data_IF_354920618550
#
_entry.id   IF_354920618550
#
_cell.length_a   1.000
_cell.length_b   1.000
_cell.length_c   1.000
_cell.angle_alpha   90.00
_cell.angle_beta   90.00
_cell.angle_gamma   90.00
#
_symmetry.space_group_name_H-M   'P 1'
#
loop_
_entity.id
_entity.type
_entity.pdbx_description
1 polymer ?
2 non-polymer ?
3 water ?
#
# COMPACT_ATOMS: atom_id res chain seq x y z
N UNK A 46 13.20 -14.54 13.92
CA UNK A 46 13.82 -13.27 13.57
C UNK A 46 12.77 -12.17 13.61
N UNK A 47 13.16 -10.96 14.00
CA UNK A 47 12.19 -9.89 14.19
C UNK A 47 11.99 -9.07 12.91
N UNK A 48 10.83 -8.42 12.85
CA UNK A 48 10.54 -7.55 11.71
C UNK A 48 11.51 -6.37 11.72
N UNK A 49 12.13 -6.02 10.60
CA UNK A 49 13.10 -4.92 10.60
C UNK A 49 12.45 -3.58 10.90
N UNK A 50 13.13 -2.81 11.73
CA UNK A 50 12.68 -1.47 12.13
C UNK A 50 13.59 -0.44 11.47
N UNK A 51 12.97 0.55 10.84
CA UNK A 51 13.70 1.62 10.16
C UNK A 51 13.24 2.94 10.76
N UNK A 52 14.20 3.74 11.21
CA UNK A 52 13.95 4.99 11.90
C UNK A 52 14.04 6.12 10.89
N UNK A 53 12.90 6.74 10.57
CA UNK A 53 12.92 7.82 9.59
C UNK A 53 13.78 8.99 10.05
N UNK A 54 13.92 9.19 11.38
CA UNK A 54 14.78 10.24 11.91
C UNK A 54 16.19 10.14 11.39
N UNK A 55 16.67 8.93 11.13
CA UNK A 55 18.09 8.67 10.92
C UNK A 55 18.38 8.14 9.53
N UNK A 56 17.45 8.30 8.60
CA UNK A 56 17.54 7.62 7.31
C UNK A 56 18.63 8.20 6.41
N UNK A 57 19.20 9.35 6.75
CA UNK A 57 20.47 9.76 6.17
C UNK A 57 21.61 9.11 6.94
N UNK A 58 22.70 8.84 6.24
CA UNK A 58 23.77 8.20 6.94
C UNK A 58 23.68 6.69 6.83
N UNK A 59 24.84 6.08 6.63
CA UNK A 59 24.93 4.68 6.22
C UNK A 59 24.21 3.75 7.18
N UNK A 60 24.29 4.02 8.49
CA UNK A 60 23.85 3.02 9.47
C UNK A 60 22.38 2.66 9.29
N UNK A 61 21.51 3.67 9.20
CA UNK A 61 20.09 3.40 9.05
C UNK A 61 19.71 3.13 7.60
N UNK A 62 20.36 3.78 6.64
CA UNK A 62 20.08 3.49 5.25
C UNK A 62 20.46 2.06 4.89
N UNK A 63 21.52 1.52 5.48
CA UNK A 63 21.84 0.13 5.21
C UNK A 63 20.80 -0.79 5.84
N UNK A 64 20.29 -0.43 7.03
CA UNK A 64 19.20 -1.20 7.62
C UNK A 64 18.03 -1.31 6.66
N UNK A 65 17.74 -0.22 5.94
CA UNK A 65 16.68 -0.26 4.96
C UNK A 65 16.98 -1.26 3.86
N UNK A 66 18.24 -1.31 3.41
CA UNK A 66 18.59 -2.21 2.33
C UNK A 66 18.44 -3.68 2.74
N UNK A 67 18.98 -4.04 3.91
CA UNK A 67 18.87 -5.40 4.41
C UNK A 67 17.42 -5.78 4.72
N UNK A 68 16.55 -4.80 4.99
CA UNK A 68 15.13 -5.09 5.17
C UNK A 68 14.40 -5.24 3.85
N UNK A 69 14.74 -4.40 2.87
CA UNK A 69 14.18 -4.57 1.54
C UNK A 69 14.59 -5.90 0.94
N UNK A 70 15.81 -6.35 1.24
CA UNK A 70 16.31 -7.59 0.66
C UNK A 70 15.75 -8.83 1.36
N UNK A 71 15.64 -8.79 2.69
CA UNK A 71 15.27 -9.98 3.47
C UNK A 71 13.77 -10.12 3.71
N UNK A 72 13.10 -9.04 4.01
CA UNK A 72 11.68 -9.07 4.35
C UNK A 72 10.78 -8.45 3.30
N UNK A 73 11.20 -7.36 2.65
CA UNK A 73 10.31 -6.69 1.72
C UNK A 73 9.38 -5.69 2.39
N UNK A 74 9.01 -5.98 3.63
CA UNK A 74 8.30 -5.07 4.51
C UNK A 74 9.25 -4.53 5.56
N UNK A 75 8.93 -3.36 6.09
CA UNK A 75 9.66 -2.94 7.27
C UNK A 75 8.75 -2.07 8.13
N UNK A 76 9.13 -1.93 9.37
CA UNK A 76 8.39 -1.11 10.33
C UNK A 76 9.09 0.24 10.43
N UNK A 77 8.34 1.32 10.25
CA UNK A 77 8.89 2.65 10.24
C UNK A 77 8.54 3.34 11.55
N UNK A 78 9.55 3.79 12.28
CA UNK A 78 9.36 4.54 13.51
C UNK A 78 9.78 5.99 13.30
N UNK A 79 9.35 6.84 14.23
CA UNK A 79 9.73 8.25 14.26
C UNK A 79 9.52 8.92 12.91
N UNK A 80 8.32 8.71 12.35
CA UNK A 80 7.99 9.13 11.01
C UNK A 80 7.32 10.50 10.96
N UNK A 81 7.10 11.15 12.10
CA UNK A 81 6.58 12.48 12.11
C UNK A 81 5.07 12.60 12.09
N UNK A 82 4.34 11.50 12.01
CA UNK A 82 2.89 11.57 12.07
C UNK A 82 2.49 11.45 13.53
N UNK A 83 1.78 12.45 14.04
CA UNK A 83 1.48 12.45 15.47
C UNK A 83 0.53 11.31 15.82
N UNK A 84 0.76 10.71 16.99
CA UNK A 84 0.07 9.49 17.37
C UNK A 84 -1.44 9.70 17.44
N UNK A 85 -1.87 10.87 17.90
CA UNK A 85 -3.30 11.12 18.04
C UNK A 85 -3.98 11.26 16.69
N UNK A 86 -3.25 11.62 15.63
CA UNK A 86 -3.84 11.65 14.29
C UNK A 86 -4.03 10.23 13.75
N UNK A 87 -3.06 9.36 13.98
CA UNK A 87 -3.21 7.97 13.62
C UNK A 87 -4.38 7.35 14.34
N UNK A 88 -4.52 7.64 15.65
CA UNK A 88 -5.65 7.14 16.43
C UNK A 88 -6.97 7.57 15.80
N UNK A 89 -7.06 8.83 15.39
CA UNK A 89 -8.29 9.36 14.80
C UNK A 89 -8.61 8.69 13.48
N UNK A 90 -7.60 8.45 12.64
CA UNK A 90 -7.83 7.73 11.39
C UNK A 90 -8.48 6.38 11.70
N UNK A 91 -7.91 5.63 12.62
CA UNK A 91 -8.43 4.34 13.00
C UNK A 91 -9.80 4.43 13.66
N UNK A 92 -9.99 5.39 14.57
CA UNK A 92 -11.25 5.46 15.32
C UNK A 92 -12.39 5.98 14.47
N UNK A 93 -12.16 7.03 13.68
CA UNK A 93 -13.23 7.51 12.82
C UNK A 93 -13.58 6.46 11.76
N UNK A 94 -12.59 5.69 11.28
CA UNK A 94 -12.84 4.61 10.33
C UNK A 94 -13.73 3.55 10.96
N UNK A 95 -13.36 3.08 12.15
CA UNK A 95 -14.18 2.12 12.87
C UNK A 95 -15.61 2.63 13.00
N UNK A 96 -15.76 3.91 13.31
CA UNK A 96 -17.08 4.51 13.43
C UNK A 96 -17.82 4.46 12.10
N UNK A 97 -17.14 4.79 11.00
CA UNK A 97 -17.78 4.71 9.69
C UNK A 97 -18.27 3.30 9.38
N UNK A 98 -17.44 2.29 9.65
CA UNK A 98 -17.80 0.92 9.31
C UNK A 98 -18.84 0.32 10.25
N UNK A 99 -18.96 0.80 11.48
CA UNK A 99 -19.97 0.25 12.37
C UNK A 99 -21.36 0.84 12.13
N UNK A 100 -21.54 1.65 11.10
CA UNK A 100 -22.85 2.19 10.78
C UNK A 100 -23.75 1.14 10.17
N UNK A 101 -25.06 1.37 10.16
CA UNK A 101 -25.95 0.50 9.39
C UNK A 101 -25.57 0.50 7.92
N UNK A 102 -25.83 -0.62 7.25
CA UNK A 102 -25.39 -0.81 5.87
C UNK A 102 -25.95 0.28 4.97
N UNK A 103 -27.17 0.76 5.25
CA UNK A 103 -27.77 1.78 4.39
C UNK A 103 -26.95 3.05 4.37
N UNK A 104 -26.42 3.48 5.52
CA UNK A 104 -25.62 4.70 5.55
C UNK A 104 -24.36 4.55 4.71
N UNK A 105 -23.68 3.41 4.84
CA UNK A 105 -22.44 3.20 4.11
C UNK A 105 -22.69 3.06 2.61
N UNK A 106 -23.77 2.39 2.23
CA UNK A 106 -24.04 2.19 0.81
C UNK A 106 -24.38 3.48 0.08
N UNK A 107 -24.70 4.56 0.78
CA UNK A 107 -24.85 5.84 0.09
C UNK A 107 -23.56 6.30 -0.56
N UNK A 108 -22.44 5.68 -0.22
CA UNK A 108 -21.16 5.92 -0.88
C UNK A 108 -20.70 4.72 -1.68
N UNK A 109 -21.61 3.82 -2.04
CA UNK A 109 -21.22 2.61 -2.73
C UNK A 109 -20.72 2.94 -4.13
N UNK A 110 -19.76 2.14 -4.59
CA UNK A 110 -19.17 2.34 -5.90
C UNK A 110 -20.23 2.25 -6.98
N UNK A 111 -20.07 3.05 -8.02
CA UNK A 111 -21.04 3.08 -9.09
C UNK A 111 -20.65 2.08 -10.19
N UNK A 112 -21.65 1.67 -10.96
CA UNK A 112 -21.49 0.59 -11.94
C UNK A 112 -22.08 1.03 -13.28
N UNK A 113 -21.23 1.25 -14.26
CA UNK A 113 -21.71 1.46 -15.63
C UNK A 113 -20.86 0.68 -16.62
N UNK A 116 -13.97 2.22 -14.58
CA UNK A 116 -12.56 2.02 -14.83
C UNK A 116 -12.07 0.79 -14.09
N UNK A 117 -10.76 0.73 -13.83
CA UNK A 117 -10.17 -0.33 -13.03
C UNK A 117 -10.21 -0.01 -11.55
N UNK A 118 -9.84 1.22 -11.19
CA UNK A 118 -9.70 1.61 -9.78
C UNK A 118 -11.05 2.14 -9.31
N UNK A 119 -11.88 1.23 -8.78
CA UNK A 119 -13.20 1.61 -8.32
C UNK A 119 -13.08 2.39 -7.02
N UNK A 120 -14.00 3.31 -6.83
CA UNK A 120 -13.94 4.22 -5.71
C UNK A 120 -15.24 4.13 -4.92
N UNK A 121 -15.15 4.27 -3.61
CA UNK A 121 -16.33 4.24 -2.78
C UNK A 121 -16.40 3.04 -1.86
N UNK A 122 -17.58 2.74 -1.37
CA UNK A 122 -17.76 1.66 -0.40
C UNK A 122 -18.14 0.36 -1.09
N UNK A 123 -17.47 -0.72 -0.74
CA UNK A 123 -17.80 -2.03 -1.24
C UNK A 123 -16.56 -2.86 -1.45
N UNK A 124 -16.77 -4.13 -1.79
CA UNK A 124 -15.69 -5.05 -2.11
C UNK A 124 -15.78 -5.62 -3.52
N UNK A 125 -16.53 -4.98 -4.40
CA UNK A 125 -16.52 -5.37 -5.80
C UNK A 125 -15.15 -5.13 -6.43
N UNK A 126 -14.85 -5.92 -7.46
CA UNK A 126 -13.65 -5.77 -8.29
C UNK A 126 -14.11 -5.72 -9.71
N UNK A 129 -19.27 -7.60 -11.69
CA UNK A 129 -19.95 -8.82 -11.23
C UNK A 129 -18.94 -9.69 -10.52
N UNK A 130 -18.16 -9.07 -9.64
CA UNK A 130 -17.21 -9.78 -8.82
C UNK A 130 -17.16 -9.07 -7.47
N UNK A 131 -18.18 -9.31 -6.66
CA UNK A 131 -18.05 -9.00 -5.25
C UNK A 131 -17.19 -10.08 -4.61
N UNK A 132 -16.27 -9.64 -3.76
CA UNK A 132 -15.24 -10.50 -3.17
C UNK A 132 -15.69 -10.95 -1.78
N UNK A 133 -16.69 -11.83 -1.76
CA UNK A 133 -17.30 -12.24 -0.50
C UNK A 133 -16.27 -12.86 0.42
N UNK A 134 -15.34 -13.65 -0.13
CA UNK A 134 -14.41 -14.39 0.70
C UNK A 134 -13.28 -13.53 1.27
N UNK A 135 -13.17 -12.26 0.85
CA UNK A 135 -12.25 -11.37 1.54
C UNK A 135 -12.61 -11.23 3.02
N UNK A 136 -13.87 -11.47 3.38
CA UNK A 136 -14.37 -11.30 4.74
C UNK A 136 -13.98 -9.92 5.28
N UNK A 137 -14.47 -8.89 4.59
CA UNK A 137 -13.95 -7.55 4.78
C UNK A 137 -14.95 -6.55 4.24
N UNK A 138 -14.98 -5.36 4.82
CA UNK A 138 -15.65 -4.21 4.23
C UNK A 138 -14.58 -3.19 3.83
N UNK A 139 -14.83 -2.47 2.74
CA UNK A 139 -13.81 -1.60 2.17
C UNK A 139 -14.39 -0.26 1.79
N UNK A 140 -13.55 0.77 1.90
CA UNK A 140 -13.78 2.08 1.34
C UNK A 140 -12.52 2.49 0.59
N UNK A 141 -12.65 2.81 -0.69
CA UNK A 141 -11.55 3.18 -1.57
C UNK A 141 -11.74 4.61 -2.01
N UNK A 142 -10.76 5.46 -1.74
CA UNK A 142 -10.87 6.87 -2.04
C UNK A 142 -9.64 7.33 -2.81
N UNK A 143 -9.87 7.99 -3.94
CA UNK A 143 -8.77 8.62 -4.64
C UNK A 143 -8.42 9.91 -3.91
N UNK A 144 -7.19 9.99 -3.40
CA UNK A 144 -6.77 11.13 -2.60
C UNK A 144 -5.90 12.08 -3.41
N UNK A 145 -5.15 11.53 -4.36
CA UNK A 145 -4.30 12.37 -5.20
C UNK A 145 -4.48 12.00 -6.66
N UNK A 146 -4.42 12.99 -7.54
CA UNK A 146 -4.17 14.40 -7.23
C UNK A 146 -5.38 15.05 -6.55
N UNK A 147 -5.15 16.05 -5.69
CA UNK A 147 -6.25 16.63 -4.93
C UNK A 147 -7.30 17.25 -5.85
N UNK A 148 -6.90 17.67 -7.04
CA UNK A 148 -7.86 18.21 -7.99
C UNK A 148 -8.90 17.15 -8.37
N UNK A 149 -8.47 15.91 -8.53
CA UNK A 149 -9.32 14.83 -9.04
C UNK A 149 -10.13 14.14 -7.94
N UNK A 150 -10.25 14.73 -6.76
CA UNK A 150 -11.09 14.14 -5.73
C UNK A 150 -12.55 14.24 -6.11
N UNK A 151 -13.34 13.27 -5.68
CA UNK A 151 -14.77 13.26 -5.93
C UNK A 151 -15.46 13.05 -4.58
N UNK A 152 -15.94 14.15 -3.99
CA UNK A 152 -16.41 14.07 -2.62
C UNK A 152 -17.73 13.32 -2.49
N UNK A 153 -18.42 13.06 -3.58
CA UNK A 153 -19.60 12.20 -3.54
C UNK A 153 -19.31 10.82 -2.94
N UNK A 154 -18.06 10.36 -2.95
CA UNK A 154 -17.69 9.09 -2.34
C UNK A 154 -17.09 9.21 -0.94
N UNK A 155 -16.83 10.44 -0.45
CA UNK A 155 -16.24 10.59 0.87
C UNK A 155 -17.33 10.64 1.92
N UNK A 156 -17.25 9.82 2.95
CA UNK A 156 -18.27 9.85 4.02
C UNK A 156 -18.41 11.24 4.63
N UNK A 157 -19.65 11.67 4.80
CA UNK A 157 -19.96 12.91 5.51
C UNK A 157 -20.09 12.71 7.00
N UNK A 158 -20.25 11.46 7.44
CA UNK A 158 -20.24 11.13 8.86
C UNK A 158 -19.27 9.99 9.11
N UNK A 159 -18.43 10.08 10.16
CA UNK A 159 -18.23 11.15 11.16
C UNK A 159 -17.81 12.45 10.51
N UNK A 160 -18.14 13.57 11.14
CA UNK A 160 -17.98 14.87 10.49
C UNK A 160 -16.52 15.15 10.13
N UNK A 161 -15.57 14.67 10.93
CA UNK A 161 -14.15 14.97 10.79
C UNK A 161 -13.43 14.05 9.82
N UNK A 162 -14.11 13.04 9.30
CA UNK A 162 -13.44 11.99 8.57
C UNK A 162 -12.61 12.54 7.42
N UNK A 163 -13.21 13.42 6.60
CA UNK A 163 -12.50 13.97 5.46
C UNK A 163 -11.28 14.75 5.88
N UNK A 164 -11.43 15.62 6.89
CA UNK A 164 -10.30 16.47 7.28
C UNK A 164 -9.19 15.63 7.88
N UNK A 165 -9.53 14.61 8.65
CA UNK A 165 -8.52 13.75 9.24
C UNK A 165 -7.79 12.95 8.18
N UNK A 166 -8.51 12.41 7.19
CA UNK A 166 -7.84 11.70 6.10
C UNK A 166 -6.87 12.61 5.37
N UNK A 167 -7.35 13.78 4.93
CA UNK A 167 -6.49 14.71 4.21
C UNK A 167 -5.29 15.13 5.04
N UNK A 168 -5.47 15.31 6.34
CA UNK A 168 -4.35 15.62 7.22
C UNK A 168 -3.36 14.47 7.28
N UNK A 169 -3.85 13.25 7.48
CA UNK A 169 -2.98 12.08 7.50
C UNK A 169 -2.35 11.81 6.14
N UNK A 170 -3.04 12.14 5.04
CA UNK A 170 -2.48 11.89 3.72
C UNK A 170 -1.34 12.86 3.40
N UNK A 171 -1.34 14.07 3.98
CA UNK A 171 -0.19 14.95 3.86
C UNK A 171 1.03 14.37 4.54
N UNK A 172 0.85 13.70 5.67
CA UNK A 172 1.97 13.10 6.35
C UNK A 172 2.55 11.91 5.60
N UNK A 173 1.69 11.04 5.05
CA UNK A 173 2.21 9.87 4.37
C UNK A 173 2.82 10.23 3.02
N UNK A 174 2.34 11.29 2.36
CA UNK A 174 2.98 11.76 1.14
C UNK A 174 4.42 12.19 1.40
N UNK A 175 4.65 12.86 2.52
CA UNK A 175 6.00 13.28 2.89
C UNK A 175 6.87 12.07 3.23
N UNK A 176 6.29 11.08 3.90
CA UNK A 176 7.00 9.83 4.17
C UNK A 176 7.34 9.14 2.87
N UNK A 177 6.39 9.14 1.93
CA UNK A 177 6.65 8.52 0.64
C UNK A 177 7.88 9.12 0.00
N UNK A 178 7.93 10.46 -0.05
CA UNK A 178 9.05 11.16 -0.65
C UNK A 178 10.36 10.84 0.05
N UNK A 179 10.37 10.81 1.38
CA UNK A 179 11.58 10.48 2.11
C UNK A 179 12.02 9.04 1.80
N UNK A 180 11.10 8.10 1.93
CA UNK A 180 11.42 6.70 1.67
C UNK A 180 11.96 6.53 0.26
N UNK A 181 11.29 7.15 -0.71
CA UNK A 181 11.64 6.93 -2.10
C UNK A 181 12.94 7.64 -2.48
N UNK A 182 13.28 8.72 -1.77
CA UNK A 182 14.58 9.35 -2.02
C UNK A 182 15.70 8.51 -1.44
N UNK A 183 15.49 7.94 -0.26
CA UNK A 183 16.47 7.02 0.29
C UNK A 183 16.71 5.85 -0.65
N UNK A 184 15.64 5.32 -1.27
CA UNK A 184 15.80 4.18 -2.16
C UNK A 184 16.58 4.55 -3.42
N UNK A 185 16.30 5.72 -4.01
CA UNK A 185 17.12 6.19 -5.12
C UNK A 185 18.59 6.19 -4.76
N UNK A 186 18.92 6.65 -3.55
CA UNK A 186 20.32 6.65 -3.13
C UNK A 186 20.84 5.22 -2.99
N UNK A 187 20.07 4.34 -2.35
CA UNK A 187 20.46 2.94 -2.28
C UNK A 187 20.74 2.38 -3.66
N UNK A 188 19.90 2.71 -4.63
CA UNK A 188 20.12 2.31 -6.01
C UNK A 188 21.20 3.13 -6.67
N UNK A 189 21.81 4.05 -5.93
CA UNK A 189 22.86 4.91 -6.45
C UNK A 189 22.41 5.63 -7.72
N UNK A 190 21.11 5.87 -7.81
CA UNK A 190 20.56 6.97 -8.58
C UNK A 190 20.63 8.23 -7.73
N UNK A 191 20.28 9.36 -8.31
CA UNK A 191 20.36 10.59 -7.53
C UNK A 191 19.09 10.78 -6.69
N UNK A 192 19.16 11.74 -5.77
CA UNK A 192 18.12 11.93 -4.77
C UNK A 192 16.72 11.88 -5.37
N UNK A 193 16.48 12.70 -6.40
CA UNK A 193 15.11 12.98 -6.85
C UNK A 193 14.75 12.23 -8.12
N UNK A 194 15.14 10.97 -8.25
CA UNK A 194 14.82 10.21 -9.46
C UNK A 194 13.31 9.97 -9.57
N UNK A 195 12.69 9.42 -8.53
CA UNK A 195 11.27 9.10 -8.64
C UNK A 195 10.38 10.31 -8.44
N UNK A 196 10.79 11.24 -7.58
CA UNK A 196 10.02 12.43 -7.27
C UNK A 196 9.44 13.05 -8.54
N UNK A 197 10.24 13.07 -9.61
CA UNK A 197 9.74 13.60 -10.87
C UNK A 197 8.66 12.71 -11.47
N UNK A 198 8.74 11.40 -11.27
CA UNK A 198 7.69 10.51 -11.78
C UNK A 198 6.48 10.46 -10.87
N UNK A 199 6.52 11.20 -9.76
CA UNK A 199 5.46 11.23 -8.75
C UNK A 199 4.62 12.50 -8.80
N UNK A 200 4.62 13.19 -9.93
CA UNK A 200 3.93 14.46 -10.06
C UNK A 200 2.56 14.24 -10.69
N UNK A 201 1.51 14.75 -10.04
CA UNK A 201 0.14 14.47 -10.44
C UNK A 201 -0.15 12.97 -10.49
N UNK A 202 0.55 12.21 -9.69
CA UNK A 202 0.37 10.76 -9.76
C UNK A 202 -0.74 10.29 -8.83
N UNK A 203 -1.48 9.25 -9.23
CA UNK A 203 -2.58 8.79 -8.39
C UNK A 203 -2.10 8.28 -7.04
N UNK A 204 -2.92 8.53 -6.01
CA UNK A 204 -2.75 7.94 -4.70
C UNK A 204 -4.12 7.61 -4.17
N UNK A 205 -4.29 6.37 -3.73
CA UNK A 205 -5.56 5.90 -3.19
C UNK A 205 -5.44 5.61 -1.70
N UNK A 206 -6.52 5.89 -0.98
CA UNK A 206 -6.71 5.47 0.41
C UNK A 206 -7.63 4.26 0.43
N UNK A 207 -7.11 3.12 0.88
CA UNK A 207 -7.87 1.88 1.00
C UNK A 207 -8.10 1.59 2.47
N UNK A 208 -9.34 1.75 2.92
CA UNK A 208 -9.74 1.45 4.29
C UNK A 208 -10.30 0.03 4.36
N UNK A 209 -9.82 -0.75 5.31
CA UNK A 209 -10.23 -2.13 5.48
C UNK A 209 -10.81 -2.31 6.86
N UNK A 210 -11.97 -2.95 6.93
CA UNK A 210 -12.52 -3.43 8.17
C UNK A 210 -12.61 -4.95 8.06
N UNK A 211 -12.02 -5.65 9.01
CA UNK A 211 -12.07 -7.10 9.08
C UNK A 211 -12.82 -7.52 10.33
N UNK A 212 -14.11 -7.80 10.27
CA UNK A 212 -14.81 -8.33 11.42
C UNK A 212 -14.27 -9.71 11.77
N UNK A 213 -14.46 -10.17 12.99
CA UNK A 213 -13.94 -11.49 13.34
C UNK A 213 -14.58 -12.59 12.50
N UNK A 214 -13.79 -13.62 12.21
CA UNK A 214 -14.24 -14.78 11.46
C UNK A 214 -14.30 -15.98 12.39
N UNK A 215 -15.49 -16.44 12.76
CA UNK A 215 -15.60 -17.57 13.70
C UNK A 215 -14.91 -18.84 13.23
N UNK A 216 -14.66 -18.99 11.92
CA UNK A 216 -14.10 -20.21 11.34
C UNK A 216 -12.93 -19.86 10.42
N UNK A 217 -11.82 -19.40 11.00
CA UNK A 217 -10.69 -18.96 10.17
C UNK A 217 -10.19 -20.05 9.25
N UNK A 218 -9.94 -19.67 8.00
CA UNK A 218 -9.36 -20.59 7.04
C UNK A 218 -8.75 -19.75 5.94
N UNK A 219 -7.76 -20.32 5.26
CA UNK A 219 -7.06 -19.56 4.24
C UNK A 219 -7.91 -19.30 3.00
N UNK A 220 -9.10 -19.89 2.86
CA UNK A 220 -9.97 -19.45 1.78
C UNK A 220 -10.59 -18.10 2.09
N UNK A 221 -10.50 -17.66 3.33
CA UNK A 221 -11.03 -16.37 3.76
C UNK A 221 -9.92 -15.34 3.89
N UNK A 222 -10.29 -14.08 3.77
CA UNK A 222 -9.37 -12.96 3.94
C UNK A 222 -8.77 -12.49 2.64
N UNK A 223 -7.70 -11.71 2.75
CA UNK A 223 -6.98 -11.22 1.58
C UNK A 223 -5.98 -12.28 1.11
N UNK A 224 -6.13 -12.73 -0.12
CA UNK A 224 -5.33 -13.83 -0.62
C UNK A 224 -3.96 -13.37 -1.11
N UNK A 225 -3.00 -14.28 -1.22
CA UNK A 225 -1.65 -13.92 -1.61
C UNK A 225 -1.63 -13.05 -2.87
N UNK A 226 -0.81 -12.02 -2.82
CA UNK A 226 -0.74 -11.08 -3.92
C UNK A 226 0.50 -10.20 -3.71
N UNK A 227 0.95 -9.58 -4.78
CA UNK A 227 1.88 -8.48 -4.67
C UNK A 227 1.14 -7.20 -5.01
N UNK A 228 1.54 -6.10 -4.40
CA UNK A 228 0.91 -4.82 -4.74
C UNK A 228 1.45 -4.30 -6.07
N UNK A 229 0.59 -3.59 -6.80
CA UNK A 229 0.98 -2.96 -8.05
C UNK A 229 1.57 -1.58 -7.94
N UNK A 230 1.64 -1.05 -6.72
CA UNK A 230 2.00 0.33 -6.45
C UNK A 230 3.48 0.57 -6.68
N UNK A 231 3.88 1.84 -6.57
CA UNK A 231 5.27 2.14 -6.32
C UNK A 231 5.62 1.92 -4.86
N UNK A 232 4.77 2.41 -3.96
CA UNK A 232 4.98 2.25 -2.54
C UNK A 232 3.62 2.12 -1.86
N UNK A 233 3.58 1.35 -0.77
CA UNK A 233 2.38 1.14 0.03
C UNK A 233 2.71 1.49 1.48
N UNK A 234 1.89 2.35 2.08
CA UNK A 234 2.05 2.71 3.48
C UNK A 234 0.78 2.28 4.20
N UNK A 235 0.93 1.41 5.19
CA UNK A 235 -0.16 0.75 5.88
C UNK A 235 -0.21 1.16 7.35
N UNK A 236 -1.40 1.48 7.85
CA UNK A 236 -1.64 1.83 9.24
C UNK A 236 -2.63 0.83 9.81
N UNK A 237 -2.25 0.12 10.87
CA UNK A 237 -3.10 -0.90 11.48
C UNK A 237 -3.45 -0.48 12.91
N UNK A 238 -4.59 -0.97 13.40
CA UNK A 238 -5.09 -0.45 14.65
C UNK A 238 -4.57 -1.21 15.88
N UNK A 239 -4.07 -2.42 15.72
CA UNK A 239 -3.71 -3.26 16.85
C UNK A 239 -2.41 -3.98 16.53
N UNK A 240 -1.82 -4.62 17.54
CA UNK A 240 -0.61 -5.39 17.36
C UNK A 240 -0.85 -6.75 16.71
N UNK A 241 -2.09 -7.13 16.44
CA UNK A 241 -2.42 -8.26 15.57
C UNK A 241 -2.99 -7.69 14.29
N UNK A 242 -2.24 -7.75 13.20
CA UNK A 242 -2.73 -7.25 11.92
C UNK A 242 -3.29 -8.34 11.02
N UNK A 243 -2.86 -9.58 11.19
CA UNK A 243 -3.16 -10.62 10.24
C UNK A 243 -2.31 -10.60 9.00
N UNK A 244 -1.46 -9.58 8.85
CA UNK A 244 -0.65 -9.41 7.66
C UNK A 244 0.53 -10.38 7.68
N UNK A 245 0.73 -11.10 6.60
CA UNK A 245 1.83 -12.05 6.52
C UNK A 245 2.56 -11.88 5.20
N UNK A 246 3.86 -12.16 5.21
CA UNK A 246 4.70 -12.04 4.03
C UNK A 246 5.39 -13.36 3.77
N UNK A 247 5.39 -13.77 2.51
CA UNK A 247 6.05 -15.00 2.08
C UNK A 247 7.50 -14.70 1.71
N UNK A 248 8.42 -15.36 2.38
CA UNK A 248 9.85 -15.21 2.13
C UNK A 248 10.42 -16.59 1.86
N UNK A 249 10.88 -16.82 0.62
CA UNK A 249 11.51 -18.08 0.25
C UNK A 249 10.64 -19.27 0.68
N UNK A 250 9.37 -19.21 0.31
CA UNK A 250 8.45 -20.27 0.62
C UNK A 250 7.77 -20.18 1.97
N UNK A 251 8.31 -19.40 2.91
CA UNK A 251 7.81 -19.39 4.27
C UNK A 251 7.01 -18.11 4.54
N UNK A 252 5.91 -18.26 5.25
CA UNK A 252 5.11 -17.12 5.66
C UNK A 252 5.54 -16.65 7.03
N UNK A 253 5.74 -15.34 7.17
CA UNK A 253 6.09 -14.70 8.42
C UNK A 253 5.05 -13.63 8.74
N UNK A 254 4.73 -13.51 10.02
CA UNK A 254 3.87 -12.44 10.50
C UNK A 254 4.54 -11.07 10.43
N UNK A 255 3.78 -10.07 10.06
CA UNK A 255 4.24 -8.69 10.01
C UNK A 255 3.39 -7.91 10.98
N UNK A 256 3.96 -7.56 12.13
CA UNK A 256 3.24 -6.86 13.19
C UNK A 256 3.78 -5.46 13.40
N UNK A 257 2.87 -4.53 13.66
CA UNK A 257 3.20 -3.17 14.01
C UNK A 257 3.11 -2.98 15.52
N UNK A 258 4.07 -2.25 16.08
CA UNK A 258 3.96 -1.79 17.46
C UNK A 258 3.06 -0.56 17.51
N UNK A 259 2.77 -0.03 18.70
CA UNK A 259 1.90 1.16 18.77
C UNK A 259 2.44 2.34 17.98
N UNK A 260 1.63 2.80 17.02
CA UNK A 260 1.82 4.07 16.31
C UNK A 260 2.98 4.02 15.33
N UNK A 261 3.24 2.87 14.71
CA UNK A 261 4.25 2.79 13.68
C UNK A 261 3.56 2.40 12.38
N UNK A 262 4.32 2.42 11.29
CA UNK A 262 3.78 2.18 9.98
C UNK A 262 4.46 1.01 9.34
N UNK A 263 3.74 0.32 8.47
CA UNK A 263 4.25 -0.82 7.74
C UNK A 263 4.38 -0.44 6.28
N UNK A 264 5.58 -0.59 5.72
CA UNK A 264 5.85 -0.12 4.38
C UNK A 264 6.39 -1.27 3.54
N UNK A 265 5.96 -1.32 2.29
CA UNK A 265 6.48 -2.23 1.30
C UNK A 265 6.51 -1.51 -0.04
N UNK A 266 7.42 -1.94 -0.91
CA UNK A 266 7.35 -1.43 -2.26
C UNK A 266 6.52 -2.38 -3.11
N UNK A 267 5.99 -1.86 -4.21
CA UNK A 267 5.12 -2.62 -5.08
C UNK A 267 5.79 -2.98 -6.38
N UNK A 268 5.00 -3.55 -7.27
CA UNK A 268 5.53 -4.08 -8.53
C UNK A 268 6.04 -2.98 -9.44
N UNK A 269 5.49 -1.76 -9.33
CA UNK A 269 6.01 -0.65 -10.11
C UNK A 269 7.44 -0.36 -9.72
N UNK A 270 7.73 -0.38 -8.44
CA UNK A 270 9.11 -0.19 -8.01
C UNK A 270 10.02 -1.34 -8.44
N UNK A 271 9.52 -2.58 -8.44
CA UNK A 271 10.40 -3.71 -8.77
C UNK A 271 10.85 -3.65 -10.22
N UNK A 272 9.97 -3.30 -11.15
CA UNK A 272 10.41 -3.13 -12.52
C UNK A 272 11.39 -1.98 -12.63
N UNK A 273 11.06 -0.85 -12.00
CA UNK A 273 11.91 0.32 -12.15
C UNK A 273 13.28 0.11 -11.53
N UNK A 274 13.38 -0.67 -10.47
CA UNK A 274 14.68 -0.94 -9.86
C UNK A 274 15.30 -2.21 -10.41
N UNK A 275 14.77 -2.72 -11.51
CA UNK A 275 15.33 -3.87 -12.21
C UNK A 275 15.42 -5.10 -11.31
N UNK A 276 14.58 -5.15 -10.28
CA UNK A 276 14.56 -6.29 -9.38
C UNK A 276 15.66 -6.31 -8.36
N UNK A 277 16.45 -5.24 -8.26
CA UNK A 277 17.41 -5.13 -7.17
C UNK A 277 16.70 -5.28 -5.83
N UNK A 278 15.51 -4.71 -5.71
CA UNK A 278 14.59 -4.97 -4.62
C UNK A 278 13.32 -5.58 -5.21
N UNK A 279 12.68 -6.45 -4.45
CA UNK A 279 11.52 -7.20 -4.92
C UNK A 279 10.25 -6.77 -4.21
N UNK A 280 9.16 -6.74 -4.94
CA UNK A 280 7.85 -6.51 -4.35
C UNK A 280 7.37 -7.78 -3.66
N UNK A 281 7.07 -7.73 -2.36
CA UNK A 281 6.81 -8.97 -1.63
C UNK A 281 5.39 -9.51 -1.83
N UNK A 282 5.29 -10.82 -1.91
CA UNK A 282 3.98 -11.48 -1.90
C UNK A 282 3.48 -11.52 -0.47
N UNK A 283 2.23 -11.11 -0.26
CA UNK A 283 1.72 -11.02 1.10
C UNK A 283 0.24 -11.38 1.11
N UNK A 284 -0.31 -11.53 2.32
CA UNK A 284 -1.71 -11.87 2.50
C UNK A 284 -2.15 -11.40 3.88
N UNK A 285 -3.46 -11.26 4.08
CA UNK A 285 -4.02 -10.80 5.35
C UNK A 285 -5.04 -11.84 5.79
N UNK A 286 -4.67 -12.67 6.76
CA UNK A 286 -5.52 -13.77 7.20
C UNK A 286 -6.64 -13.26 8.11
N UNK A 287 -7.64 -14.10 8.33
CA UNK A 287 -8.76 -13.77 9.19
C UNK A 287 -8.42 -14.07 10.64
N UNK A 288 -9.26 -13.55 11.53
CA UNK A 288 -9.03 -13.63 12.96
C UNK A 288 -10.33 -13.96 13.67
N UNK A 289 -10.29 -14.93 14.57
CA UNK A 289 -11.49 -15.33 15.28
C UNK A 289 -11.80 -14.47 16.49
N UNK A 290 -10.82 -13.77 17.03
CA UNK A 290 -10.99 -13.13 18.33
C UNK A 290 -11.34 -11.65 18.25
N UNK A 291 -10.69 -10.88 17.39
CA UNK A 291 -10.80 -9.44 17.39
C UNK A 291 -11.29 -8.93 16.04
N UNK A 292 -11.85 -7.74 16.04
CA UNK A 292 -12.02 -6.98 14.82
C UNK A 292 -10.74 -6.19 14.55
N UNK A 293 -10.52 -5.86 13.28
CA UNK A 293 -9.34 -5.11 12.86
C UNK A 293 -9.71 -4.03 11.86
N UNK A 294 -8.89 -2.98 11.83
CA UNK A 294 -9.03 -1.85 10.94
C UNK A 294 -7.64 -1.57 10.33
N UNK A 295 -7.58 -1.27 9.04
CA UNK A 295 -6.34 -0.75 8.50
C UNK A 295 -6.64 0.30 7.42
N UNK A 296 -5.66 1.14 7.18
CA UNK A 296 -5.69 2.07 6.06
C UNK A 296 -4.41 1.90 5.27
N UNK A 297 -4.53 1.56 4.00
CA UNK A 297 -3.36 1.53 3.12
C UNK A 297 -3.37 2.75 2.23
N UNK A 298 -2.26 3.48 2.21
CA UNK A 298 -2.04 4.55 1.24
C UNK A 298 -1.27 3.97 0.07
N UNK A 299 -1.87 4.02 -1.12
CA UNK A 299 -1.38 3.31 -2.30
C UNK A 299 -0.86 4.34 -3.31
N UNK A 300 0.46 4.40 -3.46
CA UNK A 300 1.11 5.41 -4.30
C UNK A 300 1.62 4.78 -5.60
N UNK A 301 1.10 5.28 -6.72
CA UNK A 301 1.49 4.90 -8.07
C UNK A 301 2.34 5.98 -8.72
N UNK A 302 2.78 5.73 -9.95
CA UNK A 302 3.44 6.74 -10.77
C UNK A 302 2.43 7.31 -11.76
N UNK A 303 2.80 8.42 -12.40
CA UNK A 303 1.92 9.10 -13.34
C UNK A 303 2.02 8.48 -14.75
N UNK A 304 1.15 8.97 -15.65
CA UNK A 304 1.02 8.45 -17.00
C UNK A 304 2.19 8.80 -17.92
N UNK A 305 3.09 9.69 -17.49
CA UNK A 305 3.93 10.42 -18.44
C UNK A 305 4.85 9.49 -19.25
N UNK A 306 5.75 8.82 -18.57
CA UNK A 306 6.72 7.96 -19.25
C UNK A 306 6.20 6.52 -19.26
N UNK A 307 7.06 5.56 -19.53
CA UNK A 307 6.72 4.16 -19.52
C UNK A 307 7.37 3.47 -18.32
N UNK A 308 6.89 2.28 -18.01
CA UNK A 308 7.41 1.52 -16.89
C UNK A 308 8.51 0.60 -17.43
N UNK A 309 9.74 0.89 -17.06
CA UNK A 309 10.92 0.16 -17.49
C UNK A 309 11.96 0.31 -16.40
N UNK A 310 12.89 -0.61 -16.31
CA UNK A 310 13.96 -0.44 -15.32
C UNK A 310 14.70 0.86 -15.57
N UNK A 311 15.25 1.41 -14.51
CA UNK A 311 16.00 2.66 -14.63
C UNK A 311 17.24 2.45 -15.48
N UNK A 312 17.34 3.23 -16.56
CA UNK A 312 18.50 3.17 -17.45
C UNK A 312 19.81 3.23 -16.68
N UNK A 313 19.88 4.05 -15.64
CA UNK A 313 21.09 4.16 -14.86
C UNK A 313 21.45 2.94 -14.07
N UNK A 314 20.62 1.90 -14.12
CA UNK A 314 20.95 0.62 -13.53
C UNK A 314 21.39 -0.41 -14.56
N UNK A 315 21.08 -0.18 -15.84
CA UNK A 315 21.51 -1.06 -16.94
C UNK A 315 22.96 -0.81 -17.35
N UNK A 317 25.78 -3.21 -18.60
CA UNK A 317 26.54 -4.06 -19.53
C UNK A 317 26.94 -5.35 -18.82
N UNK A 318 27.24 -5.25 -17.54
CA UNK A 318 27.19 -6.41 -16.65
C UNK A 318 25.85 -6.51 -15.96
N UNK A 319 24.96 -5.57 -16.22
CA UNK A 319 23.65 -5.53 -15.57
C UNK A 319 22.61 -5.38 -16.67
N UNK A 320 22.19 -6.47 -17.30
CA UNK A 320 21.15 -6.36 -18.31
C UNK A 320 19.79 -6.10 -17.68
N UNK A 321 18.86 -5.68 -18.52
CA UNK A 321 17.52 -5.40 -18.05
C UNK A 321 16.77 -6.71 -17.80
N UNK A 322 16.20 -6.84 -16.60
CA UNK A 322 15.43 -8.02 -16.24
C UNK A 322 13.97 -7.92 -16.64
N UNK A 323 13.49 -6.75 -17.04
CA UNK A 323 12.08 -6.57 -17.33
C UNK A 323 11.92 -5.77 -18.60
N UNK A 324 10.91 -6.13 -19.40
CA UNK A 324 10.59 -5.36 -20.59
C UNK A 324 9.91 -4.05 -20.21
N UNK A 325 10.04 -3.06 -21.09
CA UNK A 325 9.31 -1.81 -20.94
C UNK A 325 7.92 -1.97 -21.52
N UNK A 326 6.94 -1.31 -20.88
CA UNK A 326 5.56 -1.37 -21.32
C UNK A 326 4.87 -0.07 -20.91
N UNK A 327 3.74 0.20 -21.55
CA UNK A 327 2.99 1.42 -21.27
C UNK A 327 2.33 1.35 -19.90
N UNK A 328 2.31 2.49 -19.20
CA UNK A 328 1.60 2.59 -17.94
C UNK A 328 0.18 2.09 -18.10
N UNK A 329 -0.42 2.32 -19.27
CA UNK A 329 -1.77 1.83 -19.53
C UNK A 329 -1.80 0.31 -19.63
N UNK A 330 -0.78 -0.28 -20.24
CA UNK A 330 -0.72 -1.75 -20.26
C UNK A 330 -0.28 -2.29 -18.91
N UNK A 331 0.45 -1.49 -18.13
CA UNK A 331 0.85 -1.93 -16.79
C UNK A 331 -0.34 -2.02 -15.87
N UNK A 332 -1.21 -1.00 -15.90
CA UNK A 332 -2.42 -1.03 -15.08
C UNK A 332 -3.27 -2.23 -15.40
N UNK A 333 -3.59 -2.41 -16.69
CA UNK A 333 -4.46 -3.50 -17.10
C UNK A 333 -3.91 -4.84 -16.69
N UNK A 334 -2.59 -4.97 -16.64
CA UNK A 334 -2.01 -6.24 -16.27
C UNK A 334 -1.99 -6.51 -14.79
N UNK A 335 -1.84 -5.47 -13.98
CA UNK A 335 -1.85 -5.69 -12.54
C UNK A 335 -3.28 -5.86 -12.03
N UNK A 336 -4.25 -5.20 -12.65
CA UNK A 336 -5.64 -5.50 -12.32
C UNK A 336 -6.07 -6.82 -12.94
N UNK A 337 -5.65 -7.08 -14.18
CA UNK A 337 -5.99 -8.32 -14.85
C UNK A 337 -5.61 -9.58 -14.08
N UNK A 341 -6.54 -14.16 -11.14
CA UNK A 341 -5.64 -14.85 -12.09
C UNK A 341 -4.54 -15.61 -11.35
N UNK A 342 -4.05 -16.69 -11.96
CA UNK A 342 -3.13 -17.59 -11.31
C UNK A 342 -1.71 -17.10 -11.25
N UNK A 343 -1.13 -16.81 -12.42
CA UNK A 343 0.26 -16.38 -12.48
C UNK A 343 0.37 -14.89 -12.23
N UNK A 344 1.51 -14.50 -11.65
CA UNK A 344 1.74 -13.12 -11.22
C UNK A 344 2.15 -12.24 -12.39
N UNK A 345 1.52 -11.07 -12.52
CA UNK A 345 1.61 -10.30 -13.76
C UNK A 345 3.03 -9.92 -14.13
N UNK A 346 3.79 -9.31 -13.22
CA UNK A 346 5.08 -8.82 -13.68
C UNK A 346 6.07 -9.92 -14.02
N UNK A 347 5.78 -11.17 -13.64
CA UNK A 347 6.58 -12.28 -14.15
C UNK A 347 6.56 -12.32 -15.68
N UNK A 348 5.41 -12.02 -16.27
CA UNK A 348 5.25 -12.07 -17.72
C UNK A 348 6.05 -10.97 -18.41
N UNK A 349 6.72 -10.15 -17.63
CA UNK A 349 7.57 -9.09 -18.13
C UNK A 349 9.04 -9.42 -18.02
N UNK A 350 9.37 -10.56 -17.42
CA UNK A 350 10.76 -10.95 -17.28
C UNK A 350 11.33 -11.31 -18.65
N UNK A 351 12.42 -10.64 -19.02
CA UNK A 351 13.12 -10.83 -20.30
C UNK A 351 14.26 -9.84 -20.37
X LIG B 1 -1.30 -5.78 -0.48
#
# INVERSE_FOLDING_TARGET
MADESWRAPAIVQELAAAGVEEPPSRYLLREKDRSDVKLVAAELPEPLPVVDLSRLDGAEEATKLRVALQNWGFFLLTNHGVEASLMDSVMNLSREFFNQPIERKQKFSNLIDGKNFQIQGYGTDRVVTQDQILDWSDRLHLRVEPKEEQDLAFWPDHPESFRDVLNKYASGTKRIRDDIIQAMAKLLELDEDYFLDRLNEAPAFARFNYYPPCPRPDLVFGIRPHSDGTLLTILLVDKDVSGLQVQRDGKWSNVEATPHTLLINLGDTMEVMCNGIFRSPVHRVVTNAEKERISLAMLYSVNDEKDIEPAAGLLDENRPARYRKVSVEEFRAGIFGKFSRGERYIDSLRI
FE FE
#
